data_IF_957806044812
#
_entry.id   IF_957806044812
#
_cell.length_a   1.000
_cell.length_b   1.000
_cell.length_c   1.000
_cell.angle_alpha   90.00
_cell.angle_beta   90.00
_cell.angle_gamma   90.00
#
_symmetry.space_group_name_H-M   'P 1'
#
loop_
_entity.id
_entity.type
_entity.pdbx_description
1 polymer ?
#
# COMPACT_ATOMS: atom_id res chain seq x y z
N UNK A 1 -24.48 14.51 -5.00
CA UNK A 1 -23.12 13.89 -3.98
C UNK A 1 -21.70 14.15 -4.25
N UNK A 2 -20.77 14.18 -3.49
CA UNK A 2 -19.31 14.75 -3.45
C UNK A 2 -18.94 13.34 -4.94
N UNK A 3 -17.79 13.37 -5.78
CA UNK A 3 -17.33 12.76 -6.81
C UNK A 3 -16.12 12.17 -6.21
N UNK A 4 -15.16 11.09 -6.50
CA UNK A 4 -14.42 10.85 -5.79
C UNK A 4 -13.33 9.82 -7.20
N UNK A 5 -12.47 10.18 -7.33
CA UNK A 5 -11.28 9.43 -8.66
C UNK A 5 -10.57 8.86 -7.07
N UNK A 6 -10.79 7.50 -7.87
CA UNK A 6 -9.73 6.38 -7.20
C UNK A 6 -8.78 5.63 -7.98
N UNK A 7 -7.64 6.06 -7.92
CA UNK A 7 -6.59 5.30 -9.00
C UNK A 7 -6.02 3.81 -8.44
N UNK A 8 -5.74 3.33 -9.20
CA UNK A 8 -5.59 1.75 -8.79
C UNK A 8 -6.46 1.36 -7.76
N UNK A 9 -7.62 1.54 -8.39
CA UNK A 9 -9.18 0.95 -7.97
C UNK A 9 -9.00 -1.38 -8.06
N UNK A 10 -8.29 -1.33 -9.43
CA UNK A 10 -8.13 -2.58 -9.35
C UNK A 10 -7.63 -3.49 -8.34
N UNK A 11 -6.63 -3.07 -7.90
CA UNK A 11 -5.77 -3.56 -6.86
C UNK A 11 -6.07 -4.01 -5.46
N UNK A 12 -5.76 -4.72 -4.58
CA UNK A 12 -6.06 -5.01 -3.24
C UNK A 12 -6.81 -3.60 -2.08
N UNK A 13 -6.13 -2.61 -2.07
CA UNK A 13 -6.52 -1.41 -0.97
C UNK A 13 -7.00 -0.72 -2.11
N UNK A 14 -7.26 -0.43 -3.41
CA UNK A 14 -7.99 0.43 -3.90
C UNK A 14 -9.52 -0.35 -4.26
N UNK A 15 -9.71 -1.60 -4.17
CA UNK A 15 -11.00 -2.43 -4.55
C UNK A 15 -11.53 -2.40 -2.93
N UNK A 16 -10.87 -2.00 -2.01
CA UNK A 16 -11.71 -1.46 -0.72
C UNK A 16 -12.40 0.07 -0.54
N UNK A 17 -10.98 0.52 -0.80
CA UNK A 17 -11.52 1.94 -1.14
C UNK A 17 -12.44 2.78 -1.87
N UNK A 18 -12.69 1.55 -2.67
CA UNK A 18 -14.14 1.72 -3.78
C UNK A 18 -15.03 1.53 -3.17
N UNK A 19 -15.40 0.08 -2.55
CA UNK A 19 -16.52 0.03 -1.67
C UNK A 19 -16.81 0.80 -0.37
N UNK A 20 -16.24 1.05 -0.02
CA UNK A 20 -16.68 2.15 1.11
C UNK A 20 -16.57 3.85 0.71
N UNK A 21 -16.34 4.07 -0.29
CA UNK A 21 -16.63 5.21 -1.02
C UNK A 21 -18.47 4.81 -1.61
N UNK A 22 -18.04 3.88 -1.73
CA UNK A 22 -19.89 3.66 -2.56
C UNK A 22 -20.72 3.67 -1.04
N UNK A 23 -20.58 3.04 0.40
CA UNK A 23 -21.05 2.91 1.17
C UNK A 23 -21.21 4.26 2.13
N UNK A 24 -20.25 5.11 1.65
CA UNK A 24 -20.76 6.65 2.14
C UNK A 24 -21.12 6.87 1.47
N UNK A 25 -21.69 6.97 0.50
CA UNK A 25 -22.69 7.59 -0.93
C UNK A 25 -21.82 8.79 -1.66
N UNK A 26 -20.56 8.24 -1.79
CA UNK A 26 -19.88 9.14 -2.91
C UNK A 26 -20.34 8.61 -4.47
N UNK A 27 -20.05 9.39 -5.40
CA UNK A 27 -20.26 9.27 -6.78
C UNK A 27 -18.78 8.96 -7.28
N UNK A 28 -18.76 7.52 -7.70
CA UNK A 28 -17.55 6.70 -7.28
C UNK A 28 -16.73 6.46 -9.01
N UNK A 29 -15.56 6.82 -9.05
CA UNK A 29 -14.96 6.97 -10.62
C UNK A 29 -13.84 6.37 -10.16
N UNK A 30 -13.75 4.89 -10.83
CA UNK A 30 -12.64 3.95 -10.53
C UNK A 30 -11.71 3.90 -12.23
N UNK A 31 -10.34 4.60 -11.58
CA UNK A 31 -9.47 4.53 -12.88
C UNK A 31 -9.27 3.00 -13.03
N UNK A 32 -9.17 2.50 -14.06
CA UNK A 32 -8.87 1.45 -14.64
C UNK A 32 -8.05 0.94 -15.99
N UNK A 33 -7.09 0.23 -15.95
CA UNK A 33 -6.41 0.09 -17.28
C UNK A 33 -7.22 -0.97 -18.18
N UNK A 34 -7.36 -0.97 -18.97
CA UNK A 34 -7.64 -2.17 -20.33
C UNK A 34 -8.18 -3.57 -19.78
N UNK A 35 -6.69 -3.76 -19.36
CA UNK A 35 -6.03 -4.69 -18.73
C UNK A 35 -6.39 -5.05 -17.19
N UNK A 36 -6.82 -4.39 -16.83
CA UNK A 36 -7.22 -4.60 -15.12
C UNK A 36 -8.03 -5.48 -15.25
N UNK A 37 -8.18 -6.23 -14.08
CA UNK A 37 -9.09 -7.34 -13.50
C UNK A 37 -10.14 -6.23 -13.09
N UNK A 38 -11.39 -6.37 -13.36
CA UNK A 38 -12.36 -6.15 -12.36
C UNK A 38 -13.13 -6.81 -11.11
N UNK A 39 -12.91 -8.02 -11.09
CA UNK A 39 -13.03 -9.48 -10.21
C UNK A 39 -13.43 -8.48 -8.81
N UNK A 40 -13.42 -7.60 -7.95
CA UNK A 40 -13.73 -6.64 -7.04
C UNK A 40 -14.50 -5.23 -7.23
N UNK A 41 -14.59 -4.81 -8.50
CA UNK A 41 -15.43 -3.73 -9.06
C UNK A 41 -16.63 -4.60 -9.42
N UNK A 42 -17.46 -5.06 -9.10
CA UNK A 42 -18.89 -5.37 -9.45
C UNK A 42 -20.28 -4.98 -9.56
N UNK A 43 -20.41 -3.83 -8.24
CA UNK A 43 -20.85 -2.70 -7.91
C UNK A 43 -21.34 -1.59 -9.22
N UNK A 44 -22.83 -1.66 -9.40
CA UNK A 44 -23.27 -1.23 -11.03
C UNK A 44 -23.04 0.62 -10.72
N UNK A 45 -23.28 0.80 -9.22
CA UNK A 45 -22.85 2.16 -9.35
C UNK A 45 -21.34 2.83 -9.74
N UNK A 46 -20.55 2.15 -9.74
CA UNK A 46 -18.56 2.17 -10.30
C UNK A 46 -18.64 2.78 -11.37
N UNK A 47 -18.67 4.05 -11.52
CA UNK A 47 -18.27 4.50 -13.08
C UNK A 47 -16.94 4.56 -12.54
N UNK A 48 -16.64 3.56 -14.74
CA UNK A 48 -15.20 3.21 -14.36
C UNK A 48 -14.55 4.43 -15.72
N UNK A 49 -12.68 5.02 -15.30
CA UNK A 49 -12.75 5.81 -16.43
C UNK A 49 -10.76 5.26 -16.60
N UNK A 50 -10.44 5.31 -17.69
CA UNK A 50 -9.22 4.86 -18.47
C UNK A 50 -8.30 6.20 -18.09
N UNK A 51 -7.17 6.38 -17.51
CA UNK A 51 -6.62 7.46 -17.43
C UNK A 51 -4.84 7.30 -17.34
N UNK A 52 -4.04 7.92 -18.70
CA UNK A 52 -3.37 7.36 -19.05
C UNK A 52 -1.75 7.88 -18.36
N UNK A 53 -1.46 7.24 -17.16
CA UNK A 53 -0.35 7.89 -16.28
C UNK A 53 0.73 7.54 -16.83
N UNK A 54 1.17 7.43 -17.69
CA UNK A 54 2.05 7.28 -18.79
C UNK A 54 2.78 8.18 -19.80
N UNK A 55 1.74 8.38 -20.25
CA UNK A 55 1.61 9.70 -21.32
C UNK A 55 0.45 11.04 -20.76
N UNK A 56 1.11 11.70 -20.64
CA UNK A 56 0.94 13.31 -20.49
C UNK A 56 -0.50 13.71 -21.18
N UNK A 57 -0.10 13.86 -22.50
CA UNK A 57 -0.89 14.13 -23.71
C UNK A 57 -2.28 13.41 -23.53
N UNK A 58 -2.00 12.50 -23.85
CA UNK A 58 -3.29 11.52 -23.35
C UNK A 58 -3.87 11.29 -21.33
N UNK A 59 -3.55 11.59 -20.98
CA UNK A 59 -3.69 11.79 -19.51
C UNK A 59 -4.89 13.36 -19.70
N UNK A 60 -4.16 14.81 -20.22
CA UNK A 60 -4.88 15.87 -20.35
C UNK A 60 -6.01 15.46 -21.04
N UNK A 61 -5.65 15.13 -22.29
CA UNK A 61 -7.36 14.61 -23.10
C UNK A 61 -8.41 14.32 -22.40
N UNK A 62 -8.13 12.95 -21.43
CA UNK A 62 -9.00 12.07 -21.18
C UNK A 62 -9.48 13.21 -20.11
N UNK A 63 -8.57 13.43 -18.91
CA UNK A 63 -9.02 14.79 -17.78
C UNK A 63 -10.04 15.46 -18.15
N UNK A 64 -9.52 16.40 -19.56
CA UNK A 64 -10.49 17.47 -20.22
C UNK A 64 -11.99 16.72 -20.55
N UNK A 65 -11.84 15.55 -21.22
CA UNK A 65 -13.45 15.13 -21.62
C UNK A 65 -14.05 14.43 -20.41
N UNK A 66 -13.31 13.77 -18.94
CA UNK A 66 -14.47 13.80 -18.31
C UNK A 66 -14.70 15.36 -17.42
N UNK A 67 -14.20 16.57 -16.98
CA UNK A 67 -14.27 17.98 -16.53
C UNK A 67 -15.44 18.32 -17.29
N UNK A 68 -15.55 18.39 -19.30
CA UNK A 68 -16.47 18.45 -20.04
C UNK A 68 -17.76 17.78 -19.59
N UNK A 69 -17.68 16.66 -19.46
CA UNK A 69 -19.01 15.63 -19.50
C UNK A 69 -19.51 15.59 -18.24
N UNK A 70 -18.58 16.18 -16.90
CA UNK A 70 -19.28 15.30 -15.48
C UNK A 70 -19.08 15.98 -14.57
N UNK A 71 -18.20 17.70 -15.06
CA UNK A 71 -17.33 18.09 -13.93
C UNK A 71 -16.01 17.75 -13.34
N UNK A 72 -15.15 18.31 -12.35
CA UNK A 72 -14.26 18.23 -11.64
C UNK A 72 -14.62 17.29 -10.18
N UNK A 73 -13.34 16.35 -10.14
CA UNK A 73 -13.62 15.54 -8.78
C UNK A 73 -13.54 16.47 -7.65
N UNK A 74 -14.62 16.12 -6.82
CA UNK A 74 -14.21 17.00 -5.37
C UNK A 74 -12.84 16.37 -4.31
N UNK A 75 -12.54 14.64 -4.42
CA UNK A 75 -11.24 14.37 -3.98
C UNK A 75 -10.93 13.10 -5.16
N UNK A 76 -9.50 13.19 -5.02
CA UNK A 76 -8.58 12.05 -5.35
C UNK A 76 -8.01 10.84 -4.07
N UNK A 77 -8.04 9.74 -4.66
CA UNK A 77 -7.04 9.04 -3.77
C UNK A 77 -6.44 8.32 -4.71
N UNK A 78 -5.35 8.67 -4.75
CA UNK A 78 -4.09 7.59 -5.62
C UNK A 78 -3.65 6.88 -4.98
N UNK A 79 -4.26 5.27 -5.02
CA UNK A 79 -3.30 4.16 -4.49
C UNK A 79 -2.96 3.60 -5.57
N UNK A 80 -3.00 3.86 -7.04
CA UNK A 80 -1.83 3.31 -8.33
C UNK A 80 -0.67 3.18 -7.78
N UNK A 81 0.63 2.48 -7.85
CA UNK A 81 1.35 2.24 -7.40
C UNK A 81 2.14 0.68 -7.75
N UNK A 82 3.55 0.71 -8.13
CA UNK A 82 3.77 -0.66 -8.20
C UNK A 82 4.74 -0.91 -7.26
N UNK A 83 4.46 -2.13 -6.63
CA UNK A 83 5.41 -2.67 -5.72
C UNK A 83 6.46 -3.82 -6.01
N UNK A 84 6.30 -4.38 -7.02
CA UNK A 84 6.78 -5.36 -7.78
C UNK A 84 7.59 -4.76 -9.01
N UNK A 85 8.54 -4.65 -9.56
CA UNK A 85 9.19 -4.10 -10.93
C UNK A 85 10.14 -5.13 -11.61
N UNK A 86 10.11 -5.02 -12.68
CA UNK A 86 11.59 -5.65 -13.25
C UNK A 86 12.72 -5.07 -13.30
N UNK A 87 12.60 -3.38 -13.41
CA UNK A 87 13.93 -2.61 -13.25
C UNK A 87 13.57 -1.47 -11.98
N UNK A 88 14.78 -1.02 -11.60
CA UNK A 88 14.29 0.09 -10.64
C UNK A 88 14.06 1.16 -11.18
N UNK A 89 13.74 1.69 -13.08
CA UNK A 89 13.89 2.85 -13.19
C UNK A 89 12.28 2.70 -13.13
N UNK A 90 11.48 1.03 -13.67
CA UNK A 90 9.76 1.05 -13.75
C UNK A 90 9.42 1.63 -12.55
N UNK A 91 10.16 1.25 -11.10
CA UNK A 91 9.47 2.05 -10.19
C UNK A 91 9.36 3.39 -10.23
N UNK A 92 10.59 4.44 -10.54
CA UNK A 92 10.26 6.01 -10.80
C UNK A 92 9.26 6.61 -11.61
N UNK A 93 9.12 5.45 -12.95
CA UNK A 93 8.39 6.07 -14.03
C UNK A 93 7.08 5.99 -13.48
N UNK A 94 6.59 4.71 -12.46
CA UNK A 94 5.15 4.02 -12.03
C UNK A 94 4.79 5.45 -10.75
N UNK A 95 5.89 4.99 -10.06
CA UNK A 95 5.58 5.65 -8.77
C UNK A 95 5.79 6.93 -8.26
N UNK A 96 6.45 7.75 -8.95
CA UNK A 96 7.16 8.98 -9.22
C UNK A 96 6.44 9.83 -10.28
N UNK A 97 6.85 9.13 -11.70
CA UNK A 97 6.46 10.43 -12.51
C UNK A 97 5.33 10.47 -12.94
N UNK A 98 4.52 9.62 -12.68
CA UNK A 98 3.27 9.05 -13.41
C UNK A 98 2.02 9.73 -11.88
N UNK A 99 2.53 9.77 -10.55
CA UNK A 99 1.86 10.13 -9.70
C UNK A 99 2.16 12.13 -9.80
N UNK A 100 3.54 12.35 -10.01
CA UNK A 100 3.45 13.89 -10.53
C UNK A 100 2.94 14.24 -11.39
N UNK A 101 2.38 13.48 -12.47
CA UNK A 101 2.01 13.91 -14.05
C UNK A 101 0.74 13.87 -13.86
N UNK A 102 0.10 12.66 -13.02
CA UNK A 102 -1.45 13.01 -11.90
C UNK A 102 -1.86 13.76 -11.53
N UNK A 103 -0.72 14.65 -10.39
CA UNK A 103 -1.58 15.66 -9.64
C UNK A 103 -1.08 16.66 -10.33
N UNK A 104 -0.21 16.94 -11.01
CA UNK A 104 0.05 18.42 -11.91
C UNK A 104 -1.21 18.37 -13.14
N UNK A 105 -1.32 17.60 -13.77
CA UNK A 105 -3.01 17.66 -14.85
C UNK A 105 -3.57 18.06 -14.10
N UNK A 106 -4.25 17.20 -12.91
CA UNK A 106 -5.37 17.65 -12.26
C UNK A 106 -5.39 19.35 -11.70
N UNK A 107 -4.51 19.58 -10.93
CA UNK A 107 -4.26 20.96 -10.59
C UNK A 107 -4.16 21.88 -11.42
N UNK A 108 -3.75 21.98 -12.28
CA UNK A 108 -3.61 22.78 -14.07
C UNK A 108 -4.55 23.44 -14.74
N UNK A 109 -5.86 21.95 -14.72
CA UNK A 109 -7.04 21.80 -15.34
C UNK A 109 -8.16 22.14 -14.40
N UNK A 110 -7.99 22.44 -13.01
CA UNK A 110 -8.74 22.91 -12.06
C UNK A 110 -9.88 21.27 -11.97
N UNK A 111 -9.23 20.08 -12.41
CA UNK A 111 -9.75 19.08 -12.37
C UNK A 111 -10.17 18.57 -10.90
N UNK A 112 -9.34 19.14 -10.13
CA UNK A 112 -9.60 18.64 -8.56
C UNK A 112 -10.09 19.76 -7.38
N UNK A 113 -11.16 19.91 -6.92
CA UNK A 113 -11.30 20.82 -6.57
C UNK A 113 -11.34 20.67 -4.71
N UNK A 114 -11.39 19.49 -4.29
CA UNK A 114 -10.54 19.79 -2.56
C UNK A 114 -9.32 18.51 -2.71
N UNK A 115 -9.17 17.73 -2.31
CA UNK A 115 -8.31 17.38 -1.80
C UNK A 115 -7.44 16.05 -2.50
N UNK A 116 -6.52 15.47 -2.62
CA UNK A 116 -5.69 14.59 -3.09
C UNK A 116 -5.24 13.54 -1.79
N UNK A 117 -5.84 12.14 -1.45
CA UNK A 117 -5.26 11.38 -0.63
C UNK A 117 -3.86 10.39 -1.57
N UNK A 118 -2.71 10.90 -1.16
CA UNK A 118 -1.81 9.79 -2.05
C UNK A 118 -1.52 8.59 -0.66
N UNK A 119 -1.23 7.44 -1.30
CA UNK A 119 -1.27 6.17 -0.55
C UNK A 119 0.73 5.54 -0.77
N UNK A 120 1.36 6.40 0.14
CA UNK A 120 3.01 5.78 0.04
C UNK A 120 2.94 4.78 0.98
N UNK A 121 4.65 4.93 1.62
CA UNK A 121 4.70 3.67 2.74
C UNK A 121 5.50 4.22 3.48
N UNK A 122 5.68 3.10 4.72
CA UNK A 122 6.10 3.51 6.03
C UNK A 122 7.72 3.42 5.16
N UNK A 123 8.21 1.67 3.87
CA UNK A 123 9.34 1.87 3.47
C UNK A 123 9.95 3.55 2.67
N UNK A 124 9.28 4.73 2.94
CA UNK A 124 10.31 5.74 2.53
C UNK A 124 11.25 6.51 3.78
N UNK A 125 11.38 5.80 5.12
CA UNK A 125 11.46 6.06 5.96
C UNK A 125 13.07 4.95 6.03
N UNK A 126 12.93 3.24 5.40
CA UNK A 126 14.13 2.56 6.07
C UNK A 126 13.97 2.42 7.59
N UNK A 127 15.21 2.46 7.94
CA UNK A 127 15.05 1.82 9.56
C UNK A 127 15.64 2.55 9.86
N UNK A 128 15.47 3.86 10.47
CA UNK A 128 16.12 4.97 10.99
C UNK A 128 16.93 4.30 12.68
N UNK A 129 16.33 3.50 13.23
CA UNK A 129 16.33 3.00 14.82
C UNK A 129 16.34 1.56 14.65
N UNK A 130 17.29 1.07 13.74
CA UNK A 130 17.48 -0.49 13.73
C UNK A 130 18.07 -1.26 14.79
N UNK A 131 19.26 -0.16 15.26
CA UNK A 131 19.51 -1.09 16.80
C UNK A 131 18.71 -0.47 18.02
N UNK A 132 17.84 -0.05 18.14
CA UNK A 132 16.92 0.32 19.12
C UNK A 132 15.19 -0.22 19.47
N UNK A 133 14.62 0.69 20.45
CA UNK A 133 13.50 0.12 21.22
C UNK A 133 12.62 1.47 20.17
N UNK A 134 12.85 2.78 19.91
CA UNK A 134 12.65 3.82 19.33
C UNK A 134 11.60 3.01 17.85
N UNK A 135 10.47 3.66 18.26
CA UNK A 135 9.24 3.70 17.38
C UNK A 135 9.52 4.88 15.88
N UNK A 136 9.13 4.68 14.64
CA UNK A 136 9.78 5.50 13.97
C UNK A 136 8.55 6.50 13.41
N UNK A 137 8.93 7.89 13.92
CA UNK A 137 8.17 8.93 13.96
C UNK A 137 8.23 9.98 12.45
N UNK A 138 6.98 10.86 12.30
CA UNK A 138 7.23 11.81 10.93
C UNK A 138 8.23 13.05 10.86
N UNK A 139 9.08 13.02 12.12
CA UNK A 139 9.90 13.64 12.74
C UNK A 139 11.61 13.23 12.24
N UNK A 140 11.41 11.66 12.01
CA UNK A 140 12.55 11.41 11.89
C UNK A 140 13.05 10.91 10.11
N UNK A 141 14.44 11.77 9.71
CA UNK A 141 14.48 11.78 8.47
C UNK A 141 14.33 10.56 7.28
N UNK A 142 13.32 10.86 6.84
CA UNK A 142 13.05 9.13 5.43
C UNK A 142 14.98 9.00 4.89
N UNK A 143 15.20 7.94 4.95
CA UNK A 143 16.33 7.02 4.49
C UNK A 143 16.02 5.95 3.23
N UNK A 144 14.99 5.69 2.74
CA UNK A 144 14.96 4.35 2.05
C UNK A 144 15.98 3.57 1.18
N UNK A 145 16.10 2.75 1.38
CA UNK A 145 17.40 1.67 0.82
C UNK A 145 16.58 0.40 -0.12
N UNK A 146 15.42 0.65 -0.57
CA UNK A 146 14.67 0.35 -1.59
C UNK A 146 14.53 1.15 -2.96
N UNK A 147 14.43 0.35 -3.38
CA UNK A 147 13.76 1.37 -4.84
C UNK A 147 12.49 1.69 -4.74
N UNK A 148 11.54 0.91 -4.65
CA UNK A 148 10.58 1.43 -3.92
C UNK A 148 10.31 2.16 -2.97
N UNK A 149 10.81 2.27 -1.57
CA UNK A 149 10.81 2.84 -1.01
C UNK A 149 11.16 5.09 -2.06
N UNK A 150 12.31 4.48 -2.28
CA UNK A 150 12.83 5.81 -3.15
C UNK A 150 11.61 6.65 -4.12
N UNK A 151 11.17 5.60 -4.98
CA UNK A 151 10.24 6.02 -5.83
C UNK A 151 9.23 6.82 -5.24
N UNK A 152 8.65 6.54 -4.15
CA UNK A 152 7.53 6.49 -3.21
C UNK A 152 7.82 8.40 -2.02
N UNK A 153 9.31 8.20 -2.02
CA UNK A 153 9.84 9.31 -1.40
C UNK A 153 9.87 10.36 -2.27
N UNK A 154 10.18 10.19 -3.49
CA UNK A 154 10.24 11.12 -4.76
C UNK A 154 9.15 11.64 -5.14
N UNK A 155 8.52 10.96 -5.37
CA UNK A 155 6.76 10.86 -5.40
C UNK A 155 6.66 12.08 -4.53
N UNK A 156 6.70 11.69 -2.84
CA UNK A 156 5.68 12.74 -2.29
C UNK A 156 6.31 14.41 -2.02
N UNK A 157 8.14 13.92 -2.55
CA UNK A 157 8.61 15.15 -2.58
C UNK A 157 8.24 16.53 -3.67
N UNK A 158 7.88 15.24 -4.83
CA UNK A 158 7.08 16.39 -6.52
C UNK A 158 5.80 17.14 -6.07
N UNK A 159 5.23 15.65 -5.39
CA UNK A 159 3.85 16.48 -4.68
C UNK A 159 3.89 17.46 -3.95
N UNK A 160 5.06 17.89 -3.22
CA UNK A 160 4.91 18.99 -1.98
C UNK A 160 5.62 20.33 -3.51
N UNK A 161 6.12 20.02 -4.19
CA UNK A 161 6.17 20.93 -5.08
C UNK A 161 4.95 21.78 -6.01
N UNK A 162 4.26 20.58 -5.91
CA UNK A 162 2.73 21.14 -6.92
C UNK A 162 2.70 22.62 -6.19
N UNK A 163 2.57 23.31 -6.69
CA UNK A 163 1.74 24.82 -6.19
C UNK A 163 0.27 24.77 -6.22
N UNK A 164 -0.65 24.88 -5.66
CA UNK A 164 -1.68 24.76 -5.18
C UNK A 164 -2.62 23.25 -4.82
N UNK A 165 -1.73 22.69 -5.08
CA UNK A 165 -2.52 21.65 -4.72
C UNK A 165 -2.65 21.04 -3.31
N UNK A 166 -4.07 20.85 -3.12
CA UNK A 166 -4.24 20.60 -1.75
C UNK A 166 -4.22 18.64 -1.24
N UNK A 167 -3.03 18.45 -0.60
CA UNK A 167 -3.04 16.82 -0.60
C UNK A 167 -2.33 16.65 0.35
N UNK A 168 -2.79 14.94 0.91
CA UNK A 168 -2.28 14.43 2.37
C UNK A 168 -1.33 13.21 1.79
N UNK A 169 -0.45 12.82 2.65
CA UNK A 169 0.52 11.52 2.59
C UNK A 169 0.41 10.39 3.93
N UNK A 170 -0.01 9.81 3.09
CA UNK A 170 -0.13 8.32 4.11
C UNK A 170 0.67 7.22 4.11
N UNK A 171 1.81 7.10 4.81
CA UNK A 171 2.81 6.35 5.16
C UNK A 171 1.94 5.04 5.76
N UNK A 172 1.68 3.87 5.51
CA UNK A 172 0.96 2.75 5.77
C UNK A 172 2.73 1.87 6.11
N UNK A 173 1.97 1.06 6.93
CA UNK A 173 3.15 -0.17 7.77
C UNK A 173 2.76 -1.28 6.51
N UNK A 174 3.13 -2.60 6.64
CA UNK A 174 2.69 -3.82 5.76
C UNK A 174 1.33 -3.94 6.26
N UNK A 175 0.55 -3.64 4.53
CA UNK A 175 -0.92 -3.79 4.95
C UNK A 175 -1.28 -5.13 4.44
N UNK A 176 -2.11 -5.88 4.93
CA UNK A 176 -2.64 -7.30 4.85
C UNK A 176 -3.95 -7.22 5.20
N UNK A 177 -5.09 -8.67 5.11
CA UNK A 177 -6.15 -8.46 4.78
C UNK A 177 -6.90 -9.44 3.58
N UNK A 178 -7.98 -9.69 3.21
CA UNK A 178 -8.97 -10.17 2.18
C UNK A 178 -8.21 -9.43 1.31
N UNK A 179 -8.00 -10.14 0.07
CA UNK A 179 -7.56 -9.84 -1.15
C UNK A 179 -5.93 -9.53 -1.27
N UNK A 180 -5.34 -9.82 -0.48
CA UNK A 180 -3.47 -9.42 -0.69
C UNK A 180 -2.96 -11.22 -0.40
N UNK A 181 -2.26 -11.21 -1.64
CA UNK A 181 -1.63 -12.51 -2.10
C UNK A 181 -0.14 -12.61 -1.33
N UNK A 182 1.07 -11.73 -0.74
CA UNK A 182 1.69 -12.20 -0.07
C UNK A 182 1.50 -12.62 1.19
N UNK A 183 0.82 -12.57 1.96
CA UNK A 183 0.20 -12.76 2.97
C UNK A 183 -0.83 -14.06 2.92
N UNK A 184 -1.15 -13.98 1.66
CA UNK A 184 -1.42 -15.75 1.80
C UNK A 184 -1.05 -16.28 1.33
N UNK A 185 0.20 -16.02 1.00
CA UNK A 185 1.35 -16.69 0.36
C UNK A 185 1.75 -18.18 1.92
N UNK A 186 2.09 -16.88 2.51
CA UNK A 186 2.30 -17.43 4.10
C UNK A 186 1.26 -18.26 4.74
N UNK A 187 -0.06 -18.20 4.72
CA UNK A 187 -1.09 -19.12 4.90
C UNK A 187 -1.05 -20.60 3.80
N UNK A 188 -0.84 -20.59 2.96
CA UNK A 188 -0.50 -21.55 1.83
C UNK A 188 0.89 -21.93 2.60
N UNK A 189 1.79 -21.68 2.87
CA UNK A 189 2.60 -22.37 3.53
C UNK A 189 2.50 -22.92 4.85
N UNK A 190 1.77 -22.40 5.65
CA UNK A 190 1.31 -22.84 6.87
C UNK A 190 0.74 -24.15 6.81
N UNK A 191 -0.13 -24.42 5.72
CA UNK A 191 -1.31 -24.86 5.31
C UNK A 191 -0.32 -26.07 4.96
N UNK A 192 0.74 -26.49 4.82
CA UNK A 192 1.51 -27.46 4.31
C UNK A 192 2.93 -27.64 5.59
N UNK A 193 2.47 -27.47 6.69
CA UNK A 193 3.61 -27.15 8.10
C UNK A 193 4.65 -26.60 7.65
N UNK A 194 4.49 -25.93 7.44
CA UNK A 194 5.66 -25.21 6.67
C UNK A 194 5.43 -23.84 6.88
N UNK A 195 6.56 -23.27 8.13
CA UNK A 195 6.75 -21.67 8.90
C UNK A 195 8.67 -21.15 8.58
N UNK A 196 8.31 -20.22 7.75
CA UNK A 196 9.72 -20.03 6.88
C UNK A 196 9.45 -18.46 7.71
N UNK A 197 10.68 -17.94 8.66
CA UNK A 197 11.38 -17.20 9.17
C UNK A 197 12.66 -16.91 8.75
N UNK A 198 13.29 -15.11 8.51
CA UNK A 198 14.76 -15.16 8.27
C UNK A 198 15.02 -14.24 9.17
N UNK A 199 16.62 -14.38 9.24
CA UNK A 199 17.39 -13.69 10.23
C UNK A 199 17.34 -14.40 11.70
N UNK A 200 18.91 -14.45 12.17
CA UNK A 200 18.98 -14.88 13.48
C UNK A 200 18.06 -13.97 14.62
N UNK A 201 18.33 -12.52 14.83
CA UNK A 201 18.19 -12.00 15.12
C UNK A 201 16.44 -11.15 15.85
N UNK A 202 16.26 -11.35 16.67
CA UNK A 202 14.77 -10.58 16.78
C UNK A 202 14.19 -9.61 15.93
N UNK A 203 13.31 -9.52 15.26
CA UNK A 203 12.79 -8.56 14.63
C UNK A 203 11.19 -7.58 15.08
N UNK A 204 11.20 -6.43 15.34
CA UNK A 204 10.13 -6.12 15.62
C UNK A 204 9.25 -5.39 14.61
N UNK A 205 7.97 -5.77 14.25
CA UNK A 205 7.07 -5.54 13.46
C UNK A 205 5.96 -4.98 13.46
N UNK A 206 5.12 -3.98 12.26
CA UNK A 206 4.00 -3.21 12.76
C UNK A 206 3.39 -3.91 11.54
N UNK A 207 1.86 -3.60 11.43
CA UNK A 207 0.86 -4.16 10.82
C UNK A 207 0.05 -3.23 10.61
N UNK A 208 -0.60 -3.49 9.05
CA UNK A 208 -2.61 -2.41 9.45
C UNK A 208 -3.08 -3.22 8.84
N UNK A 209 -4.92 -3.63 9.19
CA UNK A 209 -5.38 -4.03 8.39
C UNK A 209 -6.36 -3.13 7.58
N UNK A 210 -6.56 -3.88 6.01
CA UNK A 210 -6.43 -3.09 4.91
C UNK A 210 -8.13 -2.06 5.47
N UNK A 211 -9.12 -2.18 6.28
CA UNK A 211 -10.27 -1.71 6.50
C UNK A 211 -10.08 -0.43 7.69
N UNK A 212 -8.81 -0.72 8.35
CA UNK A 212 -8.08 0.62 8.70
C UNK A 212 -7.60 1.55 7.97
N UNK A 213 -6.67 1.42 7.28
CA UNK A 213 -6.04 1.90 6.04
C UNK A 213 -7.28 2.86 5.68
N UNK A 214 -8.33 2.14 4.65
CA UNK A 214 -9.33 2.52 4.37
C UNK A 214 -10.35 3.67 5.22
N UNK A 215 -10.54 3.64 6.50
CA UNK A 215 -10.81 4.45 7.89
C UNK A 215 -10.35 5.47 7.50
N UNK A 216 -8.69 5.76 7.47
CA UNK A 216 -7.63 6.42 7.79
C UNK A 216 -7.75 7.00 6.28
N UNK A 217 -8.06 6.62 5.15
CA UNK A 217 -7.83 7.38 3.70
C UNK A 217 -9.20 8.05 3.76
N UNK A 218 -10.56 7.96 4.75
CA UNK A 218 -11.61 8.70 4.49
C UNK A 218 -11.19 9.74 5.62
N UNK A 219 -10.63 10.07 6.72
CA UNK A 219 -10.48 10.37 7.60
C UNK A 219 -9.54 12.20 7.06
N UNK A 220 -8.66 11.32 6.15
CA UNK A 220 -7.70 12.30 5.67
C UNK A 220 -8.38 13.26 4.50
N UNK A 221 -9.34 12.64 3.86
CA UNK A 221 -10.14 13.33 2.77
C UNK A 221 -10.87 15.62 3.43
N UNK A 222 -10.77 14.82 4.89
CA UNK A 222 -11.72 16.06 5.20
C UNK A 222 -10.95 16.46 6.69
N UNK A 223 -10.15 15.78 6.78
CA UNK A 223 -8.89 16.34 8.27
C UNK A 223 -7.43 16.31 7.65
N UNK A 224 -6.81 17.35 9.15
CA UNK A 224 -5.13 17.32 8.64
C UNK A 224 -5.18 18.53 7.84
N UNK A 225 -4.11 19.12 7.77
CA UNK A 225 -3.59 20.16 6.65
C UNK A 225 -3.31 20.03 5.52
N UNK A 226 -2.83 20.94 4.37
CA UNK A 226 -2.29 20.68 3.26
C UNK A 226 -0.64 20.08 3.34
N UNK A 227 -0.59 19.04 2.78
CA UNK A 227 1.63 18.02 2.98
C UNK A 227 1.24 17.54 4.27
N UNK A 228 0.30 17.17 5.57
CA UNK A 228 0.59 16.19 6.10
C UNK A 228 1.26 15.23 6.15
N UNK A 229 1.63 14.06 6.71
CA UNK A 229 2.27 13.27 6.48
C UNK A 229 2.09 12.25 7.61
N UNK A 230 0.95 10.85 7.87
CA UNK A 230 0.98 10.19 8.98
C UNK A 230 1.04 8.87 8.52
N UNK A 231 2.32 8.33 9.63
CA UNK A 231 2.26 6.86 9.23
C UNK A 231 1.36 6.14 10.32
N UNK A 232 0.69 4.93 9.72
CA UNK A 232 -0.30 3.91 9.87
C UNK A 232 0.07 2.26 10.32
N UNK A 233 -0.23 2.27 11.46
CA UNK A 233 -0.51 0.77 11.98
C UNK A 233 -1.64 1.10 12.85
N UNK A 234 -1.24 -0.53 13.55
CA UNK A 234 -2.41 -1.05 14.63
C UNK A 234 -2.09 -0.19 16.18
N UNK A 235 -1.25 0.32 15.75
CA UNK A 235 -0.48 1.16 16.85
C UNK A 235 0.30 0.23 18.02
N UNK A 236 0.54 -1.22 17.35
CA UNK A 236 1.31 -2.39 18.55
C UNK A 236 1.89 -2.67 17.64
N UNK A 237 3.45 -3.30 18.25
CA UNK A 237 4.31 -3.39 18.00
C UNK A 237 4.13 -5.46 17.95
N UNK A 238 5.14 -6.34 16.92
CA UNK A 238 4.96 -7.59 17.05
C UNK A 238 6.41 -8.54 17.20
N UNK A 239 6.26 -9.75 17.11
CA UNK A 239 7.59 -10.48 17.36
C UNK A 239 7.57 -10.65 15.46
N UNK A 240 8.40 -11.47 14.79
CA UNK A 240 8.27 -11.90 13.63
C UNK A 240 7.75 -13.17 13.32
N UNK A 241 7.54 -13.97 14.54
CA UNK A 241 6.52 -14.96 14.24
C UNK A 241 4.88 -15.08 14.78
N UNK A 242 4.70 -13.32 15.36
CA UNK A 242 3.35 -13.48 15.67
C UNK A 242 2.29 -13.50 14.57
N UNK A 243 2.47 -13.58 13.44
CA UNK A 243 1.79 -13.46 12.26
C UNK A 243 1.49 -14.81 11.93
N UNK A 244 2.57 -15.50 11.68
CA UNK A 244 2.76 -16.62 11.38
C UNK A 244 2.20 -17.52 12.27
N UNK A 245 2.24 -17.46 13.82
CA UNK A 245 1.53 -17.78 14.80
C UNK A 245 -0.17 -17.75 15.23
N UNK A 246 -0.52 -16.47 15.00
CA UNK A 246 -2.14 -16.46 14.32
C UNK A 246 -2.44 -16.83 13.31
N UNK A 247 -1.34 -17.24 12.18
CA UNK A 247 -2.39 -17.68 11.03
C UNK A 247 -2.33 -19.48 11.33
N UNK A 248 -1.68 -19.87 11.97
CA UNK A 248 -1.22 -21.34 12.32
C UNK A 248 -2.66 -21.87 13.17
N UNK A 249 -3.03 -20.28 13.78
CA UNK A 249 -4.02 -20.91 15.04
C UNK A 249 -5.11 -20.62 14.28
N UNK A 250 -5.66 -19.82 13.20
CA UNK A 250 -6.91 -19.24 12.43
C UNK A 250 -7.06 -20.14 11.38
N UNK A 251 -6.30 -21.26 10.84
CA UNK A 251 -6.00 -22.26 10.24
C UNK A 251 -6.46 -23.33 11.16
N UNK A 252 -6.02 -23.85 12.64
CA UNK A 252 -6.16 -25.11 12.67
C UNK A 252 -5.20 -26.06 12.44
N UNK A 253 -4.32 -25.70 12.16
CA UNK A 253 -3.01 -26.43 11.81
C UNK A 253 -2.18 -26.52 12.78
N UNK A 254 -1.85 -27.93 12.93
CA UNK A 254 -1.21 -28.69 14.26
C UNK A 254 0.14 -28.67 13.77
N UNK A 255 1.40 -28.86 14.36
CA UNK A 255 2.63 -29.43 13.91
C UNK A 255 3.66 -28.60 12.94
N UNK A 256 3.66 -27.63 13.25
CA UNK A 256 4.09 -26.78 11.92
C UNK A 256 5.95 -26.82 12.15
N UNK A 257 6.72 -27.13 11.30
CA UNK A 257 7.88 -26.70 11.40
C UNK A 257 8.44 -25.33 11.33
N UNK A 258 8.84 -24.33 11.93
CA UNK A 258 9.63 -23.55 11.87
C UNK A 258 11.13 -23.27 11.64
N UNK A 259 11.47 -22.89 10.11
CA UNK A 259 12.74 -22.62 9.64
C UNK A 259 13.38 -21.07 9.54
N UNK A 260 13.87 -21.33 10.71
CA UNK A 260 14.66 -19.81 10.57
C UNK A 260 16.10 -20.08 10.16
N UNK A 261 15.61 -19.06 8.42
CA UNK A 261 16.65 -19.22 7.48
C UNK A 261 17.42 -18.23 7.75
N UNK A 262 18.93 -18.31 7.65
CA UNK A 262 20.42 -16.91 7.91
C UNK A 262 19.78 -16.24 7.03
N UNK A 263 20.27 -15.05 6.91
CA UNK A 263 20.32 -13.88 6.10
C UNK A 263 21.47 -14.29 4.56
N UNK A 264 22.06 -15.46 4.37
CA UNK A 264 22.70 -14.98 3.20
C UNK A 264 22.08 -16.60 2.27
N UNK A 265 20.69 -17.29 3.12
CA UNK A 265 20.31 -17.85 2.47
C UNK A 265 19.16 -16.82 1.00
N UNK A 266 18.30 -16.20 2.17
CA UNK A 266 17.71 -15.11 1.70
C UNK A 266 18.71 -14.33 0.69
N UNK A 267 19.77 -13.89 0.86
CA UNK A 267 20.04 -13.06 -0.26
C UNK A 267 20.65 -13.79 -1.80
N UNK A 268 20.91 -15.28 -1.39
CA UNK A 268 20.82 -16.23 -2.68
C UNK A 268 19.76 -15.94 -3.21
N UNK A 269 18.45 -16.76 -2.64
CA UNK A 269 17.09 -16.88 -2.96
C UNK A 269 16.72 -15.52 -3.96
N UNK A 270 17.02 -14.22 -3.41
CA UNK A 270 16.84 -12.98 -3.71
C UNK A 270 17.39 -13.21 -5.09
N UNK A 271 18.74 -12.89 -5.20
CA UNK A 271 19.42 -13.44 -6.37
C UNK A 271 19.13 -14.16 -7.41
N UNK A 272 18.57 -15.27 -7.20
CA UNK A 272 18.37 -16.25 -8.00
C UNK A 272 16.44 -16.06 -8.62
N UNK A 273 15.66 -15.23 -7.59
CA UNK A 273 14.32 -14.82 -8.45
C UNK A 273 15.03 -13.45 -8.87
N UNK A 274 15.82 -12.43 -9.06
CA UNK A 274 16.08 -11.61 -9.84
C UNK A 274 16.20 -12.20 -10.89
N UNK A 275 17.27 -13.05 -11.38
CA UNK A 275 18.09 -13.49 -12.11
C UNK A 275 16.80 -13.99 -12.98
N UNK A 276 15.69 -14.95 -12.49
CA UNK A 276 14.88 -15.51 -13.22
C UNK A 276 13.84 -14.81 -13.84
N UNK A 277 13.51 -13.72 -12.86
CA UNK A 277 12.33 -12.53 -13.26
C UNK A 277 13.14 -11.50 -14.65
N UNK A 278 14.44 -11.90 -14.68
CA UNK A 278 15.34 -11.11 -16.01
C UNK A 278 14.87 -12.09 -17.09
N UNK A 279 15.16 -13.06 -16.75
CA UNK A 279 14.77 -14.52 -18.04
C UNK A 279 13.43 -14.86 -18.42
N UNK A 280 12.40 -14.47 -17.67
CA UNK A 280 10.95 -14.73 -17.63
C UNK A 280 10.25 -13.66 -17.70
N UNK A 281 10.96 -12.52 -18.30
CA UNK A 281 9.68 -11.06 -18.25
C UNK A 281 9.30 -10.72 -17.08
N UNK A 282 9.10 -11.65 -15.96
CA UNK A 282 7.72 -11.29 -15.14
C UNK A 282 8.67 -11.12 -13.34
N UNK A 283 8.09 -9.98 -13.24
CA UNK A 283 8.78 -9.74 -11.32
C UNK A 283 8.62 -10.48 -10.68
N UNK A 284 9.78 -10.72 -9.85
CA UNK A 284 9.53 -11.99 -8.73
C UNK A 284 8.97 -11.04 -7.17
N UNK A 285 8.42 -11.85 -6.73
CA UNK A 285 8.31 -11.38 -5.42
C UNK A 285 9.55 -11.70 -4.26
N UNK A 286 10.84 -12.13 -4.75
CA UNK A 286 12.14 -12.32 -4.05
C UNK A 286 12.86 -11.29 -5.12
N UNK A 287 13.36 -10.47 -4.29
CA UNK A 287 14.32 -9.35 -5.21
C UNK A 287 15.45 -8.85 -4.13
N UNK A 288 16.19 -8.20 -4.24
CA UNK A 288 17.25 -7.11 -3.62
C UNK A 288 16.19 -6.42 -2.61
N UNK A 289 15.37 -5.52 -3.09
CA UNK A 289 14.39 -4.94 -2.16
C UNK A 289 13.57 -5.43 -1.11
N UNK A 290 13.46 -7.31 -1.61
CA UNK A 290 12.60 -7.53 -0.69
C UNK A 290 13.91 -8.07 0.66
N UNK A 291 14.97 -8.10 0.56
CA UNK A 291 15.95 -8.83 0.75
C UNK A 291 16.41 -7.65 1.46
N UNK A 292 16.45 -6.04 1.59
CA UNK A 292 16.95 -5.05 2.47
C UNK A 292 15.59 -4.48 3.32
N UNK A 293 14.33 -5.06 2.81
CA UNK A 293 13.18 -4.78 3.91
C UNK A 293 13.15 -5.69 5.01
N UNK A 294 13.73 -7.09 4.64
CA UNK A 294 13.43 -8.21 5.61
C UNK A 294 14.74 -8.50 6.20
N UNK A 295 15.87 -7.65 5.78
CA UNK A 295 16.89 -7.92 6.90
C UNK A 295 16.93 -6.73 8.17
N UNK A 296 16.15 -5.82 8.19
CA UNK A 296 15.29 -5.12 9.27
C UNK A 296 15.28 -5.59 9.96
N UNK A 297 15.17 -4.98 11.56
CA UNK A 297 14.93 -5.51 12.50
C UNK A 297 14.01 -4.42 13.24
N UNK A 298 14.01 -3.57 12.88
CA UNK A 298 12.97 -1.96 13.52
C UNK A 298 12.27 -1.90 12.85
N UNK A 299 11.22 -2.15 12.58
CA UNK A 299 9.73 -1.63 12.01
C UNK A 299 8.59 -0.78 12.28
N UNK A 300 9.13 -0.35 14.23
CA UNK A 300 8.46 -0.02 15.07
C UNK A 300 7.89 1.48 14.24
N UNK A 301 6.56 1.49 14.38
CA UNK A 301 5.83 2.77 13.93
C UNK A 301 4.93 3.60 15.06
N UNK A 302 5.10 4.70 15.06
CA UNK A 302 4.33 5.39 15.69
C UNK A 302 3.00 6.10 15.31
N UNK A 303 1.69 6.07 15.54
CA UNK A 303 0.85 6.60 15.45
C UNK A 303 0.20 7.84 15.85
N UNK A 304 0.81 8.31 16.44
CA UNK A 304 0.27 9.54 17.55
C UNK A 304 -0.30 10.83 16.71
N UNK A 305 0.65 11.16 15.97
CA UNK A 305 -0.11 12.31 14.87
C UNK A 305 -1.06 11.82 14.15
N UNK A 306 -1.06 10.37 13.40
CA UNK A 306 -2.36 9.96 12.28
C UNK A 306 -3.69 10.06 13.82
N UNK A 307 -3.53 9.68 15.00
CA UNK A 307 -4.37 10.02 16.44
C UNK A 307 -4.84 11.19 16.25
N UNK A 308 -3.59 12.12 16.69
CA UNK A 308 -4.00 13.68 17.11
C UNK A 308 -4.91 14.19 16.09
N UNK A 309 -4.29 14.74 15.11
CA UNK A 309 -4.63 15.16 13.66
C UNK A 309 -6.15 14.74 13.22
N UNK A 310 -5.74 13.15 12.81
CA UNK A 310 -6.77 12.56 11.73
C UNK A 310 -8.28 12.08 12.88
N UNK A 311 -7.89 12.09 14.32
CA UNK A 311 -9.06 11.07 14.65
C UNK A 311 -8.53 9.36 14.82
N UNK A 312 -7.57 8.84 14.02
CA UNK A 312 -7.30 7.77 13.37
C UNK A 312 -7.10 6.97 14.73
N UNK A 313 -8.30 5.76 14.82
CA UNK A 313 -8.58 4.55 15.62
C UNK A 313 -8.62 3.57 14.88
N UNK A 314 -7.18 2.46 14.92
CA UNK A 314 -7.14 1.37 14.33
C UNK A 314 -8.43 0.50 15.39
N UNK A 315 -9.25 -0.19 14.11
CA UNK A 315 -10.58 -1.00 15.07
C UNK A 315 -10.17 -2.96 15.31
N UNK A 316 -8.54 -3.24 14.16
CA UNK A 316 -8.56 -4.20 14.22
C UNK A 316 -7.04 -4.61 14.69
N UNK A 317 -7.13 -5.39 15.50
CA UNK A 317 -5.85 -6.39 16.22
C UNK A 317 -5.20 -6.98 15.18
N UNK A 318 -3.93 -7.28 15.02
CA UNK A 318 -3.42 -8.37 13.97
C UNK A 318 -3.88 -9.21 14.61
N UNK A 319 -4.55 -10.02 15.72
CA UNK A 319 -5.34 -11.41 16.08
C UNK A 319 -6.67 -11.72 14.82
N UNK A 320 -7.23 -10.51 15.39
CA UNK A 320 -8.75 -10.20 14.57
C UNK A 320 -8.25 -10.33 13.47
N UNK A 321 -7.64 -9.27 12.51
CA UNK A 321 -7.73 -9.57 11.11
C UNK A 321 -7.19 -10.64 10.51
N UNK A 322 -6.08 -11.17 10.85
CA UNK A 322 -5.61 -12.38 10.65
C UNK A 322 -6.74 -13.53 10.41
N UNK A 323 -7.81 -13.28 11.58
CA UNK A 323 -8.75 -14.22 11.63
C UNK A 323 -9.81 -13.85 10.30
N UNK A 324 -10.19 -12.93 10.62
CA UNK A 324 -10.93 -12.29 9.27
C UNK A 324 -10.48 -12.73 7.51
N UNK A 325 -9.16 -11.99 7.89
CA UNK A 325 -8.76 -12.52 6.28
C UNK A 325 -8.54 -14.30 6.41
N UNK A 326 -8.12 -14.87 6.95
CA UNK A 326 -8.55 -16.66 7.07
C UNK A 326 -9.46 -16.84 6.87
N UNK A 327 -10.78 -16.15 6.90
CA UNK A 327 -12.33 -16.54 7.37
C UNK A 327 -12.36 -16.32 5.65
N UNK A 328 -12.33 -15.27 5.21
CA UNK A 328 -12.27 -14.88 3.36
C UNK A 328 -11.72 -15.54 2.72
N UNK A 329 -10.31 -16.10 2.92
CA UNK A 329 -9.22 -16.77 2.33
C UNK A 329 -10.29 -18.44 1.85
N UNK A 330 -10.82 -18.60 3.22
CA UNK A 330 -11.64 -20.16 2.75
C UNK A 330 -12.99 -20.05 2.36
N UNK A 331 -13.63 -18.61 2.26
CA UNK A 331 -15.01 -18.21 1.39
C UNK A 331 -14.84 -18.09 0.46
N UNK A 332 -13.93 -17.16 0.32
CA UNK A 332 -13.16 -17.24 -1.84
C UNK A 332 -12.69 -18.52 -2.34
N UNK A 333 -12.52 -19.79 -1.37
CA UNK A 333 -11.63 -20.51 -2.19
C UNK A 333 -10.21 -20.76 -2.50
N UNK A 334 -10.26 -19.33 -1.56
CA UNK A 334 -8.57 -19.48 -2.06
C UNK A 334 -7.60 -20.68 -1.25
N UNK A 335 -8.12 -21.03 0.29
CA UNK A 335 -7.79 -22.14 0.74
C UNK A 335 -8.53 -23.12 0.82
#
# INVERSE_FOLDING_TARGET
>A
MPSILITGASGFIGSFIVEEALNQGFEVWAAVRSTSSRQYLTDARIRFITLSLGDEAALRREVADHVAAHGPWQYVVHAAGATKCLSKADFFRTNTEGTERLARVLTESGALKGRMVFISSLSVMGAPHEGSKQAITERDTPHPNTAYGKSKLEAEQRLAAIAGLDYIVLRPTGVYGPRERDYFLMAKSICRHIDTSVGLRPQRLTFIYVLDLVQAVFLALTRGERGDVFHLSDGRDYSQRAYSDLLQKALGVRGVWHLRLPLWVLRVACFAGETMAHVTHKPSTLNNDKYHIMKQRNWRCDISHAESVLGYRPRYTLALGVSESVAWYKKAQWL
#
